data_IF_915624063104
#
_entry.id   IF_915624063104
#
_cell.length_a   1.000
_cell.length_b   1.000
_cell.length_c   1.000
_cell.angle_alpha   90.00
_cell.angle_beta   90.00
_cell.angle_gamma   90.00
#
_symmetry.space_group_name_H-M   'P 1'
#
loop_
_entity.id
_entity.type
_entity.pdbx_description
1 polymer ?
#
# COMPACT_ATOMS: atom_id res chain seq x y z
N UNK A 1 -43.51 45.99 -8.14
CA UNK A 1 -43.71 44.98 -7.20
C UNK A 1 -42.88 43.36 -6.93
N UNK A 2 -43.65 43.20 -8.10
CA UNK A 2 -43.53 40.92 -8.20
C UNK A 2 -42.45 41.10 -8.96
N UNK A 3 -41.83 41.89 -9.80
CA UNK A 3 -39.80 41.94 -10.50
C UNK A 3 -38.85 41.65 -9.53
N UNK A 4 -39.65 42.17 -8.23
CA UNK A 4 -38.22 42.15 -7.38
C UNK A 4 -38.17 40.74 -6.78
N UNK A 5 -39.49 40.12 -6.40
CA UNK A 5 -39.40 39.02 -5.47
C UNK A 5 -39.70 37.78 -6.39
N UNK A 6 -39.26 37.64 -7.88
CA UNK A 6 -39.03 36.37 -8.54
C UNK A 6 -37.49 36.93 -8.67
N UNK A 7 -36.68 38.02 -8.56
CA UNK A 7 -35.23 37.68 -9.05
C UNK A 7 -35.01 37.37 -8.10
N UNK A 8 -35.60 37.45 -6.25
CA UNK A 8 -35.03 36.96 -5.32
C UNK A 8 -35.21 36.17 -5.26
N UNK A 9 -36.10 34.94 -5.72
CA UNK A 9 -36.18 33.66 -5.54
C UNK A 9 -35.19 33.18 -6.72
N UNK A 10 -34.33 33.47 -7.86
CA UNK A 10 -33.86 33.07 -8.73
C UNK A 10 -32.43 33.20 -8.10
N UNK A 11 -32.10 33.95 -7.26
CA UNK A 11 -30.66 34.31 -6.99
C UNK A 11 -30.85 33.23 -5.40
N UNK A 12 -32.28 33.13 -5.35
CA UNK A 12 -31.37 32.03 -4.13
C UNK A 12 -31.88 30.80 -4.72
N UNK A 13 -32.38 30.55 -5.91
CA UNK A 13 -31.93 29.03 -5.69
C UNK A 13 -30.50 28.43 -6.82
N UNK A 14 -30.12 29.84 -6.89
CA UNK A 14 -28.68 29.66 -7.66
C UNK A 14 -27.80 29.57 -6.77
N UNK A 15 -27.76 30.50 -5.48
CA UNK A 15 -27.00 30.29 -3.97
C UNK A 15 -26.95 28.58 -3.76
N UNK A 16 -28.30 28.45 -3.81
CA UNK A 16 -28.68 27.29 -3.18
C UNK A 16 -27.73 25.77 -4.19
N UNK A 17 -28.14 26.02 -5.29
CA UNK A 17 -27.59 25.06 -6.46
C UNK A 17 -26.09 25.16 -6.34
N UNK A 18 -25.45 26.49 -6.28
CA UNK A 18 -23.54 26.27 -5.86
C UNK A 18 -23.52 25.89 -4.52
N UNK A 19 -24.29 25.71 -3.81
CA UNK A 19 -24.25 25.61 -2.04
C UNK A 19 -23.53 23.48 -2.28
N UNK A 20 -24.96 23.62 -2.90
CA UNK A 20 -24.92 22.11 -3.64
C UNK A 20 -23.89 21.19 -4.02
N UNK A 21 -23.71 22.29 -5.37
CA UNK A 21 -22.70 21.19 -5.72
C UNK A 21 -21.46 21.52 -4.71
N UNK A 22 -20.96 22.52 -4.83
CA UNK A 22 -19.96 22.53 -3.63
C UNK A 22 -19.81 21.84 -2.10
N UNK A 23 -21.03 21.34 -1.75
CA UNK A 23 -20.89 20.13 -0.66
C UNK A 23 -21.05 18.70 -1.10
N UNK A 24 -21.21 18.63 -2.82
CA UNK A 24 -21.35 17.01 -2.84
C UNK A 24 -19.77 17.05 -3.70
N UNK A 25 -19.33 17.78 -4.06
CA UNK A 25 -17.38 18.21 -4.76
C UNK A 25 -16.99 17.79 -3.20
N UNK A 26 -17.30 18.26 -2.13
CA UNK A 26 -16.63 17.85 -0.95
C UNK A 26 -16.44 16.75 -0.57
N UNK A 27 -18.25 15.89 -0.50
CA UNK A 27 -17.77 14.59 -0.18
C UNK A 27 -17.40 13.63 -1.22
N UNK A 28 -17.70 13.87 -2.43
CA UNK A 28 -17.06 13.14 -3.12
C UNK A 28 -15.44 12.65 -3.11
N UNK A 29 -14.55 13.70 -2.80
CA UNK A 29 -13.24 13.88 -2.46
C UNK A 29 -13.11 13.48 -1.15
N UNK A 30 -13.66 13.28 0.06
CA UNK A 30 -13.87 13.15 0.46
C UNK A 30 -13.65 11.40 0.84
N UNK A 31 -14.97 10.99 0.19
CA UNK A 31 -14.95 9.59 -0.09
C UNK A 31 -13.81 8.84 -0.97
N UNK A 32 -13.30 9.30 -1.70
CA UNK A 32 -12.18 9.10 -2.73
C UNK A 32 -11.25 9.15 -1.73
N UNK A 33 -10.55 9.93 -1.02
CA UNK A 33 -9.89 10.04 0.34
C UNK A 33 -9.76 8.93 1.32
N UNK A 34 -11.23 8.62 1.70
CA UNK A 34 -11.39 7.56 2.39
C UNK A 34 -10.87 5.89 2.25
N UNK A 35 -11.45 5.74 0.92
CA UNK A 35 -10.68 4.55 0.10
C UNK A 35 -9.53 4.20 -0.10
N UNK A 36 -9.14 5.81 -1.04
CA UNK A 36 -7.26 5.32 -1.01
C UNK A 36 -6.84 4.99 -0.09
N UNK A 37 -6.63 5.47 1.77
CA UNK A 37 -6.33 5.13 3.25
C UNK A 37 -7.23 3.98 3.61
N UNK A 38 -8.19 3.55 3.37
CA UNK A 38 -8.44 2.25 3.44
C UNK A 38 -7.88 1.37 2.77
N UNK A 39 -7.54 1.61 1.31
CA UNK A 39 -6.48 0.53 0.43
C UNK A 39 -5.19 0.54 0.72
N UNK A 40 -4.92 1.35 1.35
CA UNK A 40 -3.13 1.82 2.41
C UNK A 40 -3.35 1.28 3.52
N UNK A 41 -4.19 1.03 4.28
CA UNK A 41 -4.17 0.18 5.92
C UNK A 41 -4.48 -0.73 5.23
N UNK A 42 -5.15 -1.98 4.14
CA UNK A 42 -5.43 -3.38 3.89
C UNK A 42 -3.83 -3.53 3.15
N UNK A 43 -2.73 -2.80 2.36
CA UNK A 43 -2.25 -3.28 1.68
C UNK A 43 -0.60 -3.15 2.90
N UNK A 44 -0.82 -2.65 4.09
CA UNK A 44 -0.02 -2.20 5.08
C UNK A 44 0.05 -4.17 6.09
N UNK A 45 -1.04 -4.38 6.25
CA UNK A 45 -1.55 -5.09 6.57
C UNK A 45 -1.55 -6.44 5.75
N UNK A 46 -1.27 -6.64 4.42
CA UNK A 46 -1.44 -7.48 4.03
C UNK A 46 0.75 -7.45 3.84
N UNK A 47 1.15 -6.46 3.26
CA UNK A 47 2.76 -6.43 3.71
C UNK A 47 3.33 -7.24 5.25
N UNK A 48 2.42 -6.94 6.41
CA UNK A 48 2.81 -7.61 7.64
C UNK A 48 2.70 -9.12 7.68
N UNK A 49 1.87 -9.73 7.15
CA UNK A 49 1.28 -11.06 6.67
C UNK A 49 2.57 -11.53 5.55
N UNK A 50 2.95 -11.23 4.83
CA UNK A 50 3.83 -11.84 3.19
C UNK A 50 5.47 -11.79 4.50
N UNK A 51 5.72 -10.28 5.32
CA UNK A 51 6.77 -11.08 6.25
C UNK A 51 6.85 -11.76 7.10
N UNK A 52 5.20 -12.15 8.05
CA UNK A 52 5.04 -13.83 8.58
C UNK A 52 5.16 -14.46 7.92
N UNK A 53 5.15 -14.91 6.85
CA UNK A 53 4.64 -16.04 6.04
C UNK A 53 6.33 -16.14 5.42
N UNK A 54 6.94 -15.42 5.29
CA UNK A 54 8.79 -15.20 5.19
C UNK A 54 9.41 -15.61 6.56
N UNK A 55 9.08 -15.24 7.64
CA UNK A 55 9.65 -15.66 8.82
C UNK A 55 9.34 -16.96 9.26
N UNK A 56 8.09 -17.42 9.16
CA UNK A 56 7.37 -18.55 9.44
C UNK A 56 7.86 -19.99 8.32
N UNK A 57 8.79 -19.22 7.03
CA UNK A 57 8.57 -20.47 6.18
C UNK A 57 10.63 -21.06 6.57
N UNK A 58 11.18 -19.97 7.37
CA UNK A 58 12.72 -20.14 8.07
C UNK A 58 12.47 -20.63 9.51
N UNK A 59 12.02 -20.15 10.50
CA UNK A 59 11.65 -20.92 11.64
C UNK A 59 10.81 -22.15 11.66
N UNK A 60 10.02 -22.74 10.49
CA UNK A 60 9.52 -23.93 10.69
C UNK A 60 10.56 -24.80 9.68
N UNK A 61 11.56 -24.40 9.51
CA UNK A 61 12.59 -25.02 8.82
C UNK A 61 12.02 -25.97 7.24
N UNK A 62 11.48 -24.94 6.67
CA UNK A 62 11.05 -24.85 5.45
C UNK A 62 11.39 -25.15 4.54
N UNK A 63 12.03 -23.86 4.82
CA UNK A 63 13.36 -23.20 4.04
C UNK A 63 15.09 -22.84 4.70
N UNK A 64 15.79 -23.25 4.10
CA UNK A 64 17.16 -23.19 5.01
C UNK A 64 17.34 -21.40 5.28
N UNK A 65 18.32 -21.03 5.51
CA UNK A 65 18.42 -19.49 5.20
C UNK A 65 19.39 -19.03 4.21
N UNK A 66 20.06 -19.59 3.75
CA UNK A 66 20.45 -19.98 2.12
C UNK A 66 20.01 -19.80 0.83
N UNK A 67 19.14 -20.56 1.38
CA UNK A 67 17.98 -20.79 0.13
C UNK A 67 16.54 -19.90 0.18
N UNK A 68 16.44 -18.94 1.33
CA UNK A 68 15.58 -17.91 1.84
C UNK A 68 15.62 -17.03 0.46
N UNK A 69 16.68 -16.15 0.11
CA UNK A 69 16.80 -15.27 -0.48
C UNK A 69 16.10 -16.19 -2.50
N UNK A 70 16.95 -17.37 -2.66
CA UNK A 70 16.20 -17.58 -3.95
C UNK A 70 14.95 -18.24 -4.24
N UNK A 71 14.46 -18.39 -2.63
CA UNK A 71 12.98 -18.71 -2.53
C UNK A 71 12.26 -17.21 -2.74
N UNK A 72 12.16 -16.21 -2.10
CA UNK A 72 11.59 -14.69 -2.48
C UNK A 72 12.34 -13.71 -3.20
N UNK A 73 13.18 -14.11 -3.62
CA UNK A 73 13.94 -12.96 -4.84
C UNK A 73 12.46 -12.90 -6.04
N UNK A 74 12.86 -11.52 -6.67
CA UNK A 74 12.16 -11.02 -7.42
C UNK A 74 10.39 -11.68 -7.51
N UNK A 75 9.98 -12.30 -6.28
CA UNK A 75 8.41 -12.59 -6.64
C UNK A 75 7.62 -11.50 -6.50
N UNK A 76 7.05 -11.77 -7.53
CA UNK A 76 5.47 -10.69 -7.64
C UNK A 76 4.15 -11.58 -7.95
N UNK A 77 3.47 -11.27 -6.32
CA UNK A 77 2.52 -11.83 -6.36
C UNK A 77 1.08 -10.82 -6.36
N UNK A 78 0.05 -11.96 -7.21
CA UNK A 78 -1.28 -11.04 -7.18
C UNK A 78 -1.93 -11.28 -5.91
N UNK A 79 -2.67 -10.53 -4.89
CA UNK A 79 -3.45 -11.02 -4.24
C UNK A 79 -4.82 -10.21 -4.65
N UNK A 80 -6.10 -10.80 -4.58
CA UNK A 80 -7.51 -10.28 -4.15
C UNK A 80 -8.11 -9.90 -2.68
N UNK A 81 -8.14 -8.86 -2.71
CA UNK A 81 -8.46 -8.58 -1.25
C UNK A 81 -9.90 -7.39 -1.36
N UNK A 82 -10.89 -7.92 -1.15
CA UNK A 82 -12.11 -7.06 -0.79
C UNK A 82 -12.41 -6.29 -2.70
N UNK A 83 -12.26 -6.74 -3.26
CA UNK A 83 -12.50 -6.22 -4.52
C UNK A 83 -11.40 -5.49 -5.03
N UNK A 84 -10.77 -5.23 -4.41
CA UNK A 84 -9.01 -4.57 -4.78
C UNK A 84 -7.96 -5.54 -5.02
N UNK A 85 -7.06 -5.24 -5.90
CA UNK A 85 -6.05 -6.21 -6.61
C UNK A 85 -5.03 -5.67 -6.12
N UNK A 86 -4.20 -6.10 -5.30
CA UNK A 86 -2.63 -5.84 -4.71
C UNK A 86 -1.77 -6.28 -5.80
N UNK A 87 -0.89 -5.80 -5.97
CA UNK A 87 0.38 -6.28 -6.51
C UNK A 87 1.47 -6.42 -5.69
N UNK A 88 2.09 -7.44 -5.23
CA UNK A 88 3.37 -7.10 -3.95
C UNK A 88 4.48 -7.93 -4.38
N UNK A 89 5.44 -6.64 -4.86
CA UNK A 89 6.12 -7.31 -5.37
C UNK A 89 7.84 -7.60 -3.82
N UNK A 90 8.18 -8.71 -3.52
CA UNK A 90 9.49 -9.09 -2.87
C UNK A 90 10.62 -9.03 -3.79
N UNK A 91 11.91 -7.85 -3.03
CA UNK A 91 13.13 -8.54 -3.08
C UNK A 91 14.05 -8.71 -1.70
N UNK A 92 15.24 -9.61 -2.29
CA UNK A 92 15.86 -9.91 -1.00
C UNK A 92 17.13 -9.56 -1.29
N UNK A 93 17.79 -9.27 -0.62
CA UNK A 93 19.63 -8.89 -0.36
C UNK A 93 20.49 -9.08 0.95
N UNK A 94 21.16 -9.83 0.24
CA UNK A 94 22.29 -10.57 1.75
C UNK A 94 22.63 -8.58 1.95
N UNK A 95 23.26 -8.42 3.42
CA UNK A 95 23.01 -7.22 3.89
C UNK A 95 23.80 -7.31 5.21
N UNK A 96 24.70 -5.75 5.99
CA UNK A 96 24.94 -5.88 7.50
C UNK A 96 23.43 -6.01 8.55
N UNK A 97 24.59 -5.92 9.56
CA UNK A 97 23.29 -5.63 10.78
C UNK A 97 22.75 -4.28 11.32
N UNK A 98 23.31 -3.39 9.78
CA UNK A 98 22.56 -2.01 9.78
C UNK A 98 21.34 -2.52 8.72
N UNK A 99 21.66 -3.74 7.74
CA UNK A 99 20.73 -3.37 6.24
C UNK A 99 21.38 -2.65 5.45
N UNK A 100 22.09 -2.57 5.41
CA UNK A 100 23.37 -1.70 3.97
C UNK A 100 23.86 -3.42 3.62
N UNK A 101 23.68 -2.87 2.19
CA UNK A 101 23.95 -4.12 0.90
C UNK A 101 25.03 -4.45 1.23
N UNK A 102 25.58 -5.73 1.63
CA UNK A 102 27.01 -6.74 1.86
C UNK A 102 27.21 -6.97 0.67
N UNK A 103 26.91 -7.12 -0.91
CA UNK A 103 27.39 -7.66 -1.91
C UNK A 103 27.79 -9.29 -1.76
N UNK A 104 27.67 -9.59 -0.60
CA UNK A 104 27.81 -11.16 -0.71
C UNK A 104 27.13 -12.35 0.24
N UNK A 105 27.31 -13.11 -0.09
CA UNK A 105 26.50 -13.77 1.62
C UNK A 105 26.98 -13.38 2.69
N UNK A 106 26.39 -13.05 3.48
CA UNK A 106 26.04 -12.40 5.31
C UNK A 106 25.22 -13.46 5.83
N UNK A 107 25.30 -13.17 7.30
CA UNK A 107 24.10 -13.83 8.17
C UNK A 107 22.77 -12.89 8.41
N UNK A 108 22.98 -12.03 7.64
CA UNK A 108 21.66 -11.09 7.65
C UNK A 108 21.03 -10.88 6.11
N UNK A 109 19.28 -10.87 6.02
CA UNK A 109 18.96 -10.88 4.82
C UNK A 109 18.20 -9.55 5.16
N UNK A 110 18.22 -8.44 4.31
CA UNK A 110 16.99 -7.55 4.27
C UNK A 110 16.02 -8.11 2.91
N UNK A 111 14.48 -8.08 3.55
CA UNK A 111 13.50 -7.85 2.13
C UNK A 111 13.04 -6.82 2.06
N UNK A 112 13.14 -6.56 0.85
CA UNK A 112 12.23 -5.03 0.68
C UNK A 112 11.06 -5.61 -0.26
N UNK A 113 10.04 -4.99 0.40
CA UNK A 113 8.58 -5.24 0.02
C UNK A 113 7.88 -4.23 -0.54
N UNK A 114 7.30 -4.13 -1.52
CA UNK A 114 6.44 -3.07 -2.40
C UNK A 114 5.06 -3.50 -2.79
N UNK A 115 4.17 -2.85 -2.10
CA UNK A 115 2.91 -3.28 -2.77
C UNK A 115 2.36 -1.64 -3.64
N UNK A 116 1.31 -2.16 -4.35
CA UNK A 116 0.88 -1.25 -5.39
C UNK A 116 -0.76 -1.63 -5.36
N UNK A 117 -1.61 -1.08 -5.03
CA UNK A 117 -2.97 -1.00 -5.62
C UNK A 117 -3.77 -0.09 -6.12
N UNK A 118 -4.58 -0.44 -7.33
CA UNK A 118 -5.52 0.58 -7.95
C UNK A 118 -6.82 0.31 -6.87
N UNK A 119 -7.47 1.20 -6.45
CA UNK A 119 -8.94 1.34 -5.71
C UNK A 119 -9.85 1.63 -6.36
N UNK A 120 -9.70 1.85 -8.01
CA UNK A 120 -10.42 1.90 -8.86
C UNK A 120 -11.01 3.60 -9.03
N UNK A 121 -10.69 4.36 -8.46
CA UNK A 121 -10.47 5.48 -8.47
C UNK A 121 -9.22 6.59 -8.34
N UNK A 122 -8.70 7.55 -9.39
CA UNK A 122 -7.45 7.88 -9.13
C UNK A 122 -6.55 7.30 -9.19
N UNK A 123 -4.93 7.82 -9.15
CA UNK A 123 -4.31 6.93 -9.21
C UNK A 123 -3.62 5.54 -8.64
N UNK A 124 -2.77 4.79 -9.05
CA UNK A 124 -2.07 3.94 -8.04
C UNK A 124 -1.56 3.80 -6.62
N UNK A 125 -2.25 3.53 -5.52
CA UNK A 125 -1.78 3.84 -4.45
C UNK A 125 -0.70 2.79 -4.32
N UNK A 126 0.42 3.24 -3.46
CA UNK A 126 1.73 2.51 -3.00
C UNK A 126 1.59 1.91 -1.31
N UNK A 127 1.96 0.89 -1.07
CA UNK A 127 2.46 0.80 0.39
C UNK A 127 4.41 0.44 0.03
N UNK A 128 5.56 1.24 0.69
CA UNK A 128 6.32 1.47 0.14
C UNK A 128 6.56 1.55 -1.37
N UNK A 129 7.51 2.56 -1.58
CA UNK A 129 7.94 3.17 -3.13
C UNK A 129 9.35 2.30 -3.06
N UNK A 130 9.74 2.37 -4.55
CA UNK A 130 11.31 1.97 -4.98
C UNK A 130 12.34 3.06 -3.88
N UNK A 131 12.04 3.88 -3.38
CA UNK A 131 13.18 4.86 -2.28
C UNK A 131 12.84 4.70 -1.06
N UNK A 132 11.18 4.12 -0.80
CA UNK A 132 11.30 3.72 0.59
C UNK A 132 10.17 2.72 0.76
N UNK A 133 11.15 1.16 0.76
CA UNK A 133 10.23 0.12 0.31
C UNK A 133 10.07 -0.65 1.97
N UNK A 134 9.06 -1.42 2.37
CA UNK A 134 8.70 -1.96 3.24
C UNK A 134 9.89 -2.65 4.09
N UNK A 135 10.86 -2.95 4.85
CA UNK A 135 12.00 -3.52 4.79
C UNK A 135 11.98 -4.50 6.34
N UNK A 136 12.31 -5.58 6.02
CA UNK A 136 12.54 -6.65 7.33
C UNK A 136 13.82 -7.47 6.75
N UNK A 137 14.46 -7.16 7.98
CA UNK A 137 15.86 -8.32 8.29
C UNK A 137 15.94 -9.07 9.46
N UNK A 138 16.11 -10.42 8.52
CA UNK A 138 16.17 -11.45 9.50
C UNK A 138 17.40 -12.10 9.38
N UNK A 139 18.04 -12.52 10.86
CA UNK A 139 19.29 -13.23 11.16
C UNK A 139 19.27 -14.68 10.94
N UNK A 140 20.73 -14.81 10.33
CA UNK A 140 20.80 -15.97 10.59
C UNK A 140 20.82 -16.67 11.96
N UNK A 141 19.91 -17.79 12.38
CA UNK A 141 19.73 -18.14 13.97
C UNK A 141 20.54 -19.27 14.16
N UNK A 142 20.87 -20.00 12.89
CA UNK A 142 21.89 -21.10 13.08
C UNK A 142 21.59 -22.59 13.67
N UNK A 143 20.08 -22.61 13.07
CA UNK A 143 18.45 -23.82 13.55
C UNK A 143 19.47 -24.54 12.78
#
# INVERSE_FOLDING_TARGET
MAYGQTMLVLLAIILFSTMMLGYYNNLFRWYDMHNVEYSRLQGLKLAERVFQEIEFAYIADIVSFSELESAWSDSTRAVSFTDVNYNVNVESSWCDSLGVDAGSESNFLRFDLRISCYPGYGDSTWVGTATHPLQKLIADMGI
#
